data_IF_080838865323
#
_entry.id   IF_080838865323
#
_cell.length_a   1.000
_cell.length_b   1.000
_cell.length_c   1.000
_cell.angle_alpha   90.00
_cell.angle_beta   90.00
_cell.angle_gamma   90.00
#
_symmetry.space_group_name_H-M   'P 1'
#
loop_
_entity.id
_entity.type
_entity.pdbx_description
1 polymer ?
#
# COMPACT_ATOMS: atom_id res chain seq x y z
N UNK A 1 21.35 9.71 -19.74
CA UNK A 1 20.77 8.23 -19.61
C UNK A 1 19.49 7.88 -18.55
N UNK A 2 18.64 8.14 -19.39
CA UNK A 2 17.30 8.15 -18.68
C UNK A 2 16.95 6.23 -18.67
N UNK A 3 17.51 5.98 -17.39
CA UNK A 3 18.00 4.69 -16.93
C UNK A 3 15.58 3.88 -16.99
N UNK A 4 15.99 2.83 -17.97
CA UNK A 4 14.64 2.21 -18.16
C UNK A 4 14.16 1.88 -16.89
N UNK A 5 12.77 2.66 -16.22
CA UNK A 5 12.03 2.67 -14.51
C UNK A 5 12.02 1.44 -14.40
N UNK A 6 12.51 1.04 -12.86
CA UNK A 6 12.56 -0.23 -12.71
C UNK A 6 10.79 -0.92 -12.53
N UNK A 7 10.06 0.55 -12.55
CA UNK A 7 8.63 -0.09 -12.38
C UNK A 7 8.38 0.20 -14.53
N UNK A 8 8.15 -1.08 -14.83
CA UNK A 8 7.60 -1.09 -16.03
C UNK A 8 6.90 -2.28 -16.48
N UNK A 9 6.08 -2.26 -17.71
CA UNK A 9 5.79 -3.86 -17.64
C UNK A 9 3.93 -4.23 -17.52
N UNK A 10 3.78 -5.00 -17.24
CA UNK A 10 2.10 -5.61 -17.17
C UNK A 10 2.29 -5.67 -15.51
N UNK A 11 1.11 -4.98 -15.27
CA UNK A 11 0.81 -4.98 -13.54
C UNK A 11 -0.49 -5.53 -13.28
N UNK A 12 -0.23 -6.26 -12.20
CA UNK A 12 -1.46 -6.79 -11.76
C UNK A 12 -1.76 -5.88 -10.34
N UNK A 13 -3.11 -5.64 -10.07
CA UNK A 13 -3.84 -5.25 -8.96
C UNK A 13 -3.85 -6.68 -8.06
N UNK A 14 -3.62 -7.31 -7.41
CA UNK A 14 -3.43 -8.47 -6.59
C UNK A 14 -4.94 -8.58 -5.91
N UNK A 15 -5.46 -9.56 -6.09
CA UNK A 15 -6.33 -9.80 -4.34
C UNK A 15 -5.45 -10.48 -3.43
N UNK A 16 -6.11 -10.47 -2.02
CA UNK A 16 -5.78 -10.96 -0.88
C UNK A 16 -6.48 -12.23 -0.34
N UNK A 17 -6.06 -13.65 -0.77
CA UNK A 17 -7.15 -14.70 -0.15
C UNK A 17 -7.24 -14.67 0.95
N UNK A 18 -8.64 -15.28 1.32
CA UNK A 18 -8.82 -14.69 2.65
C UNK A 18 -9.31 -16.38 2.83
N UNK A 19 -9.51 -17.25 3.83
CA UNK A 19 -10.02 -18.16 4.24
C UNK A 19 -11.72 -18.46 4.95
N UNK A 20 -12.20 -19.36 4.78
CA UNK A 20 -13.99 -19.51 4.85
C UNK A 20 -13.96 -18.58 6.00
N UNK A 21 -13.39 -18.11 7.24
CA UNK A 21 -13.49 -17.38 8.32
C UNK A 21 -12.80 -16.00 8.21
N UNK A 22 -12.39 -15.37 6.89
CA UNK A 22 -12.28 -13.87 6.46
C UNK A 22 -10.79 -14.07 6.98
N UNK A 23 -10.02 -14.90 7.83
CA UNK A 23 -8.55 -15.16 7.36
C UNK A 23 -7.35 -15.09 6.90
N UNK A 24 -6.79 -14.15 6.47
CA UNK A 24 -5.60 -14.19 5.46
C UNK A 24 -5.42 -15.57 5.10
N UNK A 25 -5.51 -15.92 4.19
CA UNK A 25 -5.22 -17.12 3.62
C UNK A 25 -3.67 -17.01 2.75
N UNK A 26 -2.75 -17.22 3.44
CA UNK A 26 -1.40 -17.27 3.49
C UNK A 26 -1.34 -18.25 2.26
N UNK A 27 -1.25 -19.50 2.08
CA UNK A 27 -1.68 -20.68 1.36
C UNK A 27 -1.75 -20.09 -0.31
N UNK A 28 -3.17 -19.98 -0.13
CA UNK A 28 -3.96 -19.58 -1.23
C UNK A 28 -3.14 -18.38 -2.23
N UNK A 29 -2.79 -17.10 -1.07
CA UNK A 29 -1.86 -15.98 -1.53
C UNK A 29 -0.40 -16.86 -2.31
N UNK A 30 -0.24 -17.37 -1.52
CA UNK A 30 1.29 -18.11 -2.03
C UNK A 30 0.63 -18.66 -3.83
N UNK A 31 0.30 -19.67 -3.87
CA UNK A 31 -0.01 -20.31 -4.78
C UNK A 31 -0.77 -19.23 -5.81
N UNK A 32 -1.19 -17.91 -5.71
CA UNK A 32 -2.02 -16.88 -6.49
C UNK A 32 -0.57 -16.57 -6.73
N UNK A 33 -0.12 -15.95 -6.10
CA UNK A 33 1.44 -15.18 -6.84
C UNK A 33 2.52 -15.88 -7.36
N UNK A 34 2.22 -17.27 -7.35
CA UNK A 34 3.06 -18.23 -8.50
C UNK A 34 2.75 -18.53 -9.48
N UNK A 35 1.60 -18.69 -9.75
CA UNK A 35 0.87 -17.86 -10.87
C UNK A 35 0.84 -16.61 -11.70
N UNK A 36 1.07 -15.70 -10.62
CA UNK A 36 1.24 -14.19 -11.55
C UNK A 36 2.51 -14.29 -11.96
N UNK A 37 3.83 -15.08 -11.27
CA UNK A 37 4.52 -15.04 -12.01
C UNK A 37 4.95 -15.95 -13.43
N UNK A 38 3.87 -17.37 -13.30
CA UNK A 38 3.97 -18.26 -14.58
C UNK A 38 3.18 -17.32 -15.58
N UNK A 39 2.55 -16.32 -15.41
CA UNK A 39 1.79 -15.94 -16.50
C UNK A 39 2.34 -14.55 -16.67
N UNK A 40 3.60 -14.12 -16.28
CA UNK A 40 4.58 -13.42 -16.71
C UNK A 40 4.02 -11.74 -16.22
N UNK A 41 3.56 -11.83 -15.21
CA UNK A 41 3.31 -10.40 -14.69
C UNK A 41 4.60 -9.92 -14.13
N UNK A 42 5.29 -8.58 -14.48
CA UNK A 42 5.95 -8.00 -13.87
C UNK A 42 5.96 -7.15 -12.71
N UNK A 43 5.11 -6.79 -11.75
CA UNK A 43 4.85 -5.86 -11.16
C UNK A 43 3.15 -6.08 -10.72
N UNK A 44 3.36 -6.78 -9.03
CA UNK A 44 2.45 -6.50 -8.34
C UNK A 44 2.18 -5.39 -7.48
N UNK A 45 0.73 -5.13 -7.71
CA UNK A 45 0.21 -4.19 -6.59
C UNK A 45 -0.66 -4.45 -5.18
N UNK A 46 0.09 -4.72 -4.40
CA UNK A 46 0.06 -5.28 -2.85
C UNK A 46 -1.23 -4.63 -2.02
N UNK A 47 -2.54 -4.72 -1.21
CA UNK A 47 -3.63 -4.27 -0.72
C UNK A 47 -3.66 -3.33 -1.37
N UNK A 48 -4.35 -3.05 -2.66
CA UNK A 48 -4.99 -2.02 -3.36
C UNK A 48 -6.59 -2.08 -2.95
N UNK A 49 -7.35 -1.29 -3.25
CA UNK A 49 -9.25 -1.58 -3.27
C UNK A 49 -9.49 -3.16 -3.45
N UNK A 50 -8.63 -3.56 -4.86
CA UNK A 50 -9.15 -5.11 -5.18
C UNK A 50 -8.15 -6.13 -4.35
N UNK A 51 -7.35 -5.43 -3.62
CA UNK A 51 -6.80 -6.62 -2.26
C UNK A 51 -7.11 -6.62 -1.11
N UNK A 52 -8.66 -5.68 -1.11
CA UNK A 52 -9.52 -5.76 0.16
C UNK A 52 -8.47 -4.94 1.20
N UNK A 53 -7.78 -4.17 0.94
CA UNK A 53 -6.95 -3.51 2.43
C UNK A 53 -7.89 -2.73 3.49
N UNK A 54 -9.28 -2.04 2.75
CA UNK A 54 -9.84 -1.60 3.66
C UNK A 54 -10.53 -2.92 4.89
N UNK A 55 -10.57 -4.01 4.23
CA UNK A 55 -10.99 -5.23 5.07
C UNK A 55 -9.86 -5.90 6.34
N UNK A 56 -8.88 -5.31 5.92
CA UNK A 56 -7.52 -5.85 7.37
C UNK A 56 -7.27 -5.16 8.09
N UNK A 57 -7.08 -5.58 9.41
CA UNK A 57 -6.06 -5.16 10.48
C UNK A 57 -4.74 -4.29 9.87
N UNK A 58 -4.42 -3.06 10.70
CA UNK A 58 -3.11 -2.83 10.78
C UNK A 58 -1.80 -4.16 10.49
N UNK A 59 -2.24 -5.02 11.84
CA UNK A 59 -1.09 -6.14 11.78
C UNK A 59 -1.20 -6.98 10.86
N UNK A 60 -1.98 -7.22 10.56
CA UNK A 60 -2.06 -8.15 9.53
C UNK A 60 -1.45 -7.64 7.99
N UNK A 61 -1.93 -6.13 7.66
CA UNK A 61 -1.49 -5.40 6.19
C UNK A 61 0.04 -5.19 6.94
N UNK A 62 0.99 -5.09 7.78
CA UNK A 62 1.96 -5.32 8.29
C UNK A 62 2.59 -6.72 7.32
N UNK A 63 1.99 -7.71 8.19
CA UNK A 63 2.34 -9.10 8.11
C UNK A 63 2.14 -9.57 6.30
N UNK A 64 1.03 -8.88 5.86
CA UNK A 64 0.82 -9.07 4.71
C UNK A 64 2.59 -8.71 3.49
N UNK A 65 2.69 -7.45 3.91
CA UNK A 65 3.89 -6.67 3.41
C UNK A 65 5.40 -7.33 3.34
N UNK A 66 5.81 -8.45 4.90
CA UNK A 66 6.37 -9.38 4.98
C UNK A 66 6.52 -10.38 4.33
N UNK A 67 5.00 -10.86 4.28
CA UNK A 67 5.07 -12.63 3.88
C UNK A 67 5.32 -12.32 2.20
N UNK A 68 4.81 -11.45 1.67
CA UNK A 68 4.29 -11.40 0.49
C UNK A 68 5.37 -11.46 -0.32
N UNK A 69 7.00 -10.74 0.48
CA UNK A 69 8.07 -10.16 -0.09
C UNK A 69 8.99 -11.65 -0.10
N UNK A 70 8.67 -12.36 1.02
CA UNK A 70 9.49 -13.76 0.85
C UNK A 70 8.68 -14.66 0.25
N UNK A 71 7.75 -14.75 -0.27
CA UNK A 71 6.85 -15.44 -0.91
C UNK A 71 6.96 -15.59 -2.29
N UNK A 72 7.49 -14.59 -3.28
CA UNK A 72 7.72 -13.99 -4.69
C UNK A 72 8.71 -12.94 -4.94
N UNK A 73 9.23 -13.25 -5.98
CA UNK A 73 10.69 -12.26 -6.54
C UNK A 73 10.08 -11.39 -7.34
N UNK A 74 8.45 -11.05 -7.44
CA UNK A 74 8.24 -10.04 -8.48
C UNK A 74 7.90 -8.63 -7.85
N UNK A 75 8.43 -8.06 -8.52
CA UNK A 75 8.07 -6.22 -8.01
C UNK A 75 6.74 -6.34 -7.35
N UNK A 76 7.22 -5.34 -6.62
CA UNK A 76 5.92 -5.28 -5.29
C UNK A 76 5.71 -3.21 -5.17
N UNK A 77 4.48 -3.10 -5.11
CA UNK A 77 3.87 -1.80 -5.28
C UNK A 77 3.58 -1.96 -3.97
N UNK A 78 3.48 -1.92 -2.30
CA UNK A 78 2.41 -2.04 -1.30
C UNK A 78 2.12 -0.78 -1.24
N UNK A 79 0.92 -0.88 -1.18
CA UNK A 79 -0.09 0.12 -0.80
C UNK A 79 -0.15 0.47 0.92
N UNK A 80 0.52 1.55 1.04
CA UNK A 80 0.60 1.90 2.66
C UNK A 80 -0.73 2.83 3.11
N UNK A 81 -1.71 2.75 2.40
CA UNK A 81 -2.53 4.40 2.86
C UNK A 81 -3.20 3.69 3.98
N UNK A 82 -3.46 4.55 4.97
CA UNK A 82 -4.21 4.52 5.79
C UNK A 82 -5.24 6.40 6.69
N UNK A 83 -6.35 5.73 7.28
CA UNK A 83 -6.93 6.92 7.92
C UNK A 83 -5.91 7.84 8.67
N UNK A 84 -4.65 6.70 9.56
CA UNK A 84 -4.26 7.03 10.52
C UNK A 84 -2.90 7.45 10.20
N UNK A 85 -2.46 8.58 10.03
CA UNK A 85 -0.89 8.54 9.81
C UNK A 85 0.47 8.04 10.51
N UNK A 86 0.20 7.63 11.88
CA UNK A 86 1.47 6.66 12.02
C UNK A 86 1.44 5.27 11.38
N UNK A 87 -0.05 4.71 10.97
CA UNK A 87 -0.09 3.14 10.47
C UNK A 87 0.68 3.68 8.97
N UNK A 88 0.41 5.00 8.28
CA UNK A 88 1.26 5.02 6.98
C UNK A 88 2.78 5.20 7.24
N UNK A 89 3.32 6.06 8.27
CA UNK A 89 4.70 6.05 8.35
C UNK A 89 5.21 4.07 8.88
N UNK A 90 4.29 3.37 9.68
CA UNK A 90 5.15 2.29 9.82
C UNK A 90 5.07 1.12 8.88
N UNK A 91 3.83 1.24 8.11
CA UNK A 91 3.83 0.50 6.89
C UNK A 91 4.77 0.88 6.02
N UNK A 92 5.01 1.93 5.86
CA UNK A 92 5.78 2.77 4.98
C UNK A 92 7.30 2.33 5.40
N UNK A 93 8.05 2.17 6.39
CA UNK A 93 8.96 1.87 7.28
C UNK A 93 9.01 0.22 6.90
N UNK A 94 8.10 -0.40 6.84
CA UNK A 94 8.06 -1.83 6.66
C UNK A 94 8.24 -2.02 4.95
N UNK A 95 7.55 -1.55 4.08
CA UNK A 95 7.36 -1.36 2.42
C UNK A 95 9.14 -0.83 2.48
N UNK A 96 9.53 0.06 3.08
CA UNK A 96 10.86 0.26 2.50
C UNK A 96 11.93 -0.45 2.68
N UNK A 97 12.47 -1.17 1.79
CA UNK A 97 13.45 -2.21 2.77
C UNK A 97 14.95 -1.70 2.52
N UNK A 98 14.84 -0.64 1.56
CA UNK A 98 16.20 -0.04 1.35
C UNK A 98 17.27 1.05 2.87
N UNK A 99 16.47 0.67 3.77
CA UNK A 99 17.05 1.37 4.94
C UNK A 99 17.90 2.70 5.31
N UNK A 100 17.40 3.08 4.12
CA UNK A 100 17.19 4.60 3.35
C UNK A 100 16.40 5.65 3.63
N UNK A 101 16.48 5.75 5.06
CA UNK A 101 15.34 6.20 6.03
C UNK A 101 15.39 8.03 5.63
N UNK A 102 16.45 8.22 5.11
CA UNK A 102 16.59 9.68 4.64
C UNK A 102 15.50 10.23 3.32
N UNK A 103 15.92 8.80 2.30
CA UNK A 103 14.73 9.32 0.93
C UNK A 103 13.32 9.10 1.41
N UNK A 104 12.95 7.90 2.43
CA UNK A 104 11.91 8.00 2.84
C UNK A 104 11.05 9.10 3.59
N UNK A 105 11.94 9.87 4.65
CA UNK A 105 11.72 10.92 5.29
C UNK A 105 11.36 11.93 4.09
N UNK A 106 11.96 12.16 2.84
CA UNK A 106 11.98 12.85 1.84
C UNK A 106 10.88 13.19 1.53
N UNK A 107 10.56 11.72 0.64
CA UNK A 107 9.16 11.51 0.26
C UNK A 107 7.86 12.00 1.15
N UNK A 108 7.96 11.96 2.86
CA UNK A 108 7.01 12.00 3.79
C UNK A 108 6.95 13.56 4.05
N UNK A 109 8.02 14.31 4.05
CA UNK A 109 8.25 15.34 3.72
C UNK A 109 7.30 16.32 2.68
N UNK A 110 7.59 15.63 1.44
CA UNK A 110 6.80 16.44 0.09
C UNK A 110 5.57 16.04 0.52
N UNK A 111 4.94 14.23 1.13
CA UNK A 111 3.31 14.55 1.35
C UNK A 111 2.73 15.62 2.36
N UNK A 112 3.71 15.85 3.55
CA UNK A 112 3.10 16.42 4.14
C UNK A 112 2.86 18.57 3.75
N UNK A 113 3.91 18.52 2.72
CA UNK A 113 4.10 19.40 2.14
C UNK A 113 2.31 20.06 1.54
N UNK A 114 2.16 18.84 0.35
CA UNK A 114 0.57 18.58 -0.23
C UNK A 114 -0.20 18.68 0.75
N UNK A 115 -0.43 17.82 1.70
CA UNK A 115 -1.21 18.14 2.70
C UNK A 115 -1.59 19.16 3.17
N UNK A 116 -0.95 19.83 3.34
CA UNK A 116 -0.97 21.32 4.09
C UNK A 116 -2.06 22.34 3.04
N UNK A 117 -1.98 21.83 1.92
CA UNK A 117 -3.27 22.34 1.24
C UNK A 117 -5.14 22.05 2.16
N UNK A 118 -4.79 21.14 2.92
CA UNK A 118 -6.03 20.84 3.56
C UNK A 118 -5.80 21.53 4.64
N UNK A 119 -5.11 22.25 5.08
CA UNK A 119 -5.12 23.23 6.43
C UNK A 119 -5.50 25.03 5.88
N UNK A 120 -5.54 24.89 4.07
CA UNK A 120 -6.21 26.16 3.46
C UNK A 120 -7.64 25.84 3.81
N UNK A 121 -8.40 25.20 4.32
CA UNK A 121 -9.55 25.33 4.20
C UNK A 121 -10.00 25.57 6.12
N UNK A 122 -10.20 26.06 6.46
CA UNK A 122 -10.42 26.26 7.88
C UNK A 122 -12.46 26.34 7.87
N UNK A 123 -12.70 26.68 6.77
CA UNK A 123 -13.86 27.21 6.38
C UNK A 123 -14.75 25.93 5.98
N UNK A 124 -14.48 24.39 5.65
CA UNK A 124 -15.49 23.57 4.98
C UNK A 124 -16.01 23.25 5.85
N UNK A 125 -15.53 22.59 6.88
CA UNK A 125 -16.47 22.08 8.14
C UNK A 125 -17.45 23.09 8.63
N UNK A 126 -17.37 24.33 8.79
CA UNK A 126 -17.64 25.50 9.40
C UNK A 126 -18.75 25.46 8.55
N UNK A 127 -18.74 25.64 7.14
CA UNK A 127 -19.44 25.80 6.42
C UNK A 127 -20.81 25.08 5.90
N UNK A 128 -20.22 23.72 6.04
CA UNK A 128 -21.03 22.52 6.34
C UNK A 128 -22.56 22.33 7.70
N UNK A 129 -21.66 23.23 8.50
CA UNK A 129 -22.55 22.94 9.79
C UNK A 129 -23.41 24.37 9.68
N UNK A 130 -23.29 25.21 9.06
CA UNK A 130 -24.06 26.02 9.14
C UNK A 130 -24.97 26.22 8.08
N UNK A 131 -24.31 25.13 7.10
CA UNK A 131 -26.08 25.03 5.95
C UNK A 131 -26.59 24.24 6.45
N UNK A 132 -26.73 23.46 7.15
CA UNK A 132 -27.66 22.51 8.10
C UNK A 132 -28.51 22.97 9.30
N UNK A 133 -27.95 24.50 9.50
CA UNK A 133 -29.08 25.04 10.44
C UNK A 133 -30.06 25.73 9.79
#
# INVERSE_FOLDING_TARGET
MTGQSQFAGVWCPSITPMDNDGRLDLNGLSQHLKRLTEAKIDVILLMGSIGESASFTFEERLHLIRKVRAMSSLKMVANVSSTSQNDVLLMAKEAFKQSDLAALRDIQDQIGTYMSLYAIGEDFVTTIKYGIA
#
